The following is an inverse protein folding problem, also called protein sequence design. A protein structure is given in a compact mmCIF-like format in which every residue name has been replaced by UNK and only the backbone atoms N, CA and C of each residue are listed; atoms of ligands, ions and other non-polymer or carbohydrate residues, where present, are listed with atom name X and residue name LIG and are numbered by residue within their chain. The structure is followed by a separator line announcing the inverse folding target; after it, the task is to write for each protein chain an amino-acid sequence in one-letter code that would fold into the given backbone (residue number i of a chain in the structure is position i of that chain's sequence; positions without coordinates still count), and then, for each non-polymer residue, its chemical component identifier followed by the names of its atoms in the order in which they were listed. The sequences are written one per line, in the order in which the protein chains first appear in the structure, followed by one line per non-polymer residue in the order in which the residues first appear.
data_IF_364764377493
#
_entry.id   IF_364764377493
#
_cell.length_a   1.000
_cell.length_b   1.000
_cell.length_c   1.000
_cell.angle_alpha   90.00
_cell.angle_beta   90.00
_cell.angle_gamma   90.00
#
_symmetry.space_group_name_H-M   'P 1'
#
loop_
_entity.id
_entity.type
_entity.pdbx_description
1 polymer ?
#
# COMPACT_ATOMS: atom_id res chain seq x y z
N UNK A 1 -12.01 14.55 19.51
CA UNK A 1 -12.66 14.35 18.05
C UNK A 1 -11.48 13.29 17.79
N UNK A 2 -12.44 12.37 17.39
CA UNK A 2 -11.05 11.05 17.33
C UNK A 2 -10.09 10.65 16.61
N UNK A 3 -9.32 10.31 17.74
CA UNK A 3 -7.40 10.14 17.26
C UNK A 3 -7.97 9.05 16.79
N UNK A 4 -7.92 9.38 15.47
CA UNK A 4 -7.71 8.01 14.16
C UNK A 4 -5.88 8.47 13.53
N UNK A 5 -5.13 7.91 15.23
CA UNK A 5 -4.06 7.96 14.89
C UNK A 5 -3.76 7.11 13.53
N UNK A 6 -3.85 7.36 12.15
CA UNK A 6 -3.84 6.57 10.55
C UNK A 6 -2.85 5.62 11.60
N UNK A 7 -3.69 4.37 11.53
CA UNK A 7 -2.09 3.23 11.06
C UNK A 7 -2.15 3.32 9.48
N UNK A 8 -0.75 3.66 9.96
CA UNK A 8 -0.38 4.64 8.46
C UNK A 8 -0.09 3.76 7.00
N UNK A 9 -1.25 3.70 6.56
CA UNK A 9 -1.43 2.78 5.68
C UNK A 9 -0.81 3.73 4.34
N UNK A 10 0.70 3.19 4.42
CA UNK A 10 1.06 4.61 3.58
C UNK A 10 1.43 3.52 2.27
N UNK A 11 1.33 4.37 0.81
CA UNK A 11 0.52 3.97 -0.27
C UNK A 11 1.96 3.55 -0.60
N UNK A 12 1.82 1.68 -0.87
CA UNK A 12 2.46 0.99 -1.41
C UNK A 12 3.80 1.97 -2.15
N UNK A 13 4.88 1.88 -1.87
CA UNK A 13 6.07 2.71 -2.66
C UNK A 13 6.50 1.41 -3.78
N UNK A 14 6.39 0.23 -4.11
CA UNK A 14 6.27 -0.22 -5.17
C UNK A 14 5.32 0.11 -6.44
N UNK A 15 4.14 0.23 -6.01
CA UNK A 15 2.81 0.22 -6.88
C UNK A 15 2.70 1.79 -6.74
N UNK A 16 3.21 2.67 -6.14
CA UNK A 16 2.45 3.69 -5.56
C UNK A 16 0.95 3.60 -5.50
N UNK A 17 0.91 2.79 -4.56
CA UNK A 17 -0.59 2.49 -4.36
C UNK A 17 -1.45 1.81 -5.52
N UNK A 18 -1.29 1.57 -6.69
CA UNK A 18 -2.47 0.96 -7.47
C UNK A 18 -2.67 -0.72 -7.12
N UNK A 19 -1.92 -1.34 -6.30
CA UNK A 19 -2.07 -2.58 -6.56
C UNK A 19 -1.44 -3.71 -7.11
N UNK A 20 -1.07 -2.85 -8.68
CA UNK A 20 -0.41 -3.63 -9.66
C UNK A 20 0.78 -2.68 -10.23
N UNK A 21 1.68 -4.11 -10.93
CA UNK A 21 2.82 -3.63 -11.65
C UNK A 21 2.72 -2.66 -12.88
N UNK A 22 3.73 -2.22 -13.68
CA UNK A 22 3.56 -1.20 -14.47
C UNK A 22 3.27 -2.48 -15.92
N UNK A 23 3.32 -3.48 -15.55
CA UNK A 23 2.96 -4.44 -16.73
C UNK A 23 1.01 -5.31 -16.64
N UNK A 24 0.97 -4.43 -15.23
CA UNK A 24 -0.59 -4.77 -15.07
C UNK A 24 -1.02 -6.12 -13.82
N UNK A 25 0.23 -6.75 -13.62
CA UNK A 25 0.26 -7.93 -12.80
C UNK A 25 0.11 -7.17 -11.45
N UNK A 26 -0.31 -8.40 -10.20
CA UNK A 26 -0.57 -8.42 -9.38
C UNK A 26 0.93 -7.62 -8.78
N UNK A 27 0.86 -6.47 -7.80
CA UNK A 27 1.80 -5.65 -6.96
C UNK A 27 2.55 -7.01 -5.89
N UNK A 28 3.61 -7.42 -6.03
CA UNK A 28 4.06 -8.65 -4.69
C UNK A 28 4.46 -8.02 -3.73
N UNK A 29 4.50 -7.15 -3.31
CA UNK A 29 4.90 -6.07 -2.28
C UNK A 29 3.85 -6.16 -1.48
N UNK A 30 2.35 -5.88 -2.26
CA UNK A 30 1.27 -4.64 -1.45
C UNK A 30 0.18 -5.82 -1.73
N UNK A 31 0.28 -7.28 -2.60
CA UNK A 31 -0.07 -8.66 -3.15
C UNK A 31 -1.24 -7.87 -3.40
N UNK A 32 -1.56 -7.12 -4.38
CA UNK A 32 -3.04 -6.37 -4.69
C UNK A 32 -3.62 -5.01 -4.02
N UNK A 33 -3.13 -4.95 -2.86
CA UNK A 33 -3.59 -3.86 -1.49
C UNK A 33 -3.45 -2.64 -1.87
N UNK A 34 -2.51 -1.86 -3.14
CA UNK A 34 -2.09 -0.87 -3.16
C UNK A 34 -1.51 -0.14 -1.40
N UNK A 35 -1.55 -1.17 -0.54
CA UNK A 35 -0.84 -0.43 0.62
C UNK A 35 -0.19 -1.16 1.19
N UNK A 36 0.94 -0.04 1.30
CA UNK A 36 2.21 -1.02 2.26
C UNK A 36 2.30 -0.90 3.98
N UNK A 37 2.17 -1.74 4.72
CA UNK A 37 2.39 -1.68 6.47
C UNK A 37 3.88 -1.71 6.65
N UNK A 38 5.04 -1.13 5.84
CA UNK A 38 6.31 -1.12 6.18
C UNK A 38 6.61 0.00 7.14
N UNK A 39 5.72 -0.42 8.16
CA UNK A 39 5.56 1.04 9.01
C UNK A 39 5.93 0.00 10.71
N UNK A 40 6.72 -0.93 10.80
CA UNK A 40 7.49 -1.39 11.86
C UNK A 40 8.66 -1.67 11.85
#
# INVERSE_FOLDING_TARGET
MTELLPVLRCRCGTCNGTGVTGDGETCPDCHGTGIDNHGA
#
